data_IF_206979435914
#
_entry.id   IF_206979435914
#
_cell.length_a   1.000
_cell.length_b   1.000
_cell.length_c   1.000
_cell.angle_alpha   90.00
_cell.angle_beta   90.00
_cell.angle_gamma   90.00
#
_symmetry.space_group_name_H-M   'P 1'
#
loop_
_entity.id
_entity.type
_entity.pdbx_description
1 polymer ?
#
# COMPACT_ATOMS: atom_id res chain seq x y z
N UNK A 1 -18.78 -17.20 6.90
CA UNK A 1 -17.36 -16.76 7.48
C UNK A 1 -17.07 -15.49 6.83
N UNK A 2 -17.16 -14.32 7.38
CA UNK A 2 -17.06 -13.15 6.62
C UNK A 2 -16.05 -12.06 7.60
N UNK A 3 -15.46 -12.59 8.03
CA UNK A 3 -14.55 -11.76 8.86
C UNK A 3 -13.00 -11.90 8.94
N UNK A 4 -12.08 -11.92 7.69
CA UNK A 4 -11.03 -11.62 7.42
C UNK A 4 -10.61 -10.82 6.29
N UNK A 5 -11.00 -10.08 5.65
CA UNK A 5 -10.82 -9.04 5.37
C UNK A 5 -11.20 -7.95 5.72
N UNK A 6 -10.04 -6.64 6.00
CA UNK A 6 -9.94 -5.76 7.21
C UNK A 6 -11.10 -4.85 6.08
N UNK A 7 -12.01 -4.08 6.65
CA UNK A 7 -13.07 -3.30 6.34
C UNK A 7 -13.04 -1.70 6.75
N UNK A 8 -13.29 -1.06 6.21
CA UNK A 8 -13.14 0.34 6.42
C UNK A 8 -14.48 0.35 7.91
N UNK A 9 -13.99 0.94 8.80
CA UNK A 9 -14.99 1.32 10.41
C UNK A 9 -16.58 1.81 9.15
N UNK A 10 -16.83 2.06 8.09
CA UNK A 10 -18.07 2.30 7.19
C UNK A 10 -18.07 0.60 6.92
N UNK A 11 -17.75 -0.14 6.66
CA UNK A 11 -18.37 -1.61 6.43
C UNK A 11 -18.18 -1.56 5.20
N UNK A 12 -17.21 -1.06 4.17
CA UNK A 12 -16.97 -0.96 2.86
C UNK A 12 -15.65 -1.49 2.69
N UNK A 13 -14.77 -1.91 1.56
CA UNK A 13 -13.79 -2.02 0.89
C UNK A 13 -13.04 -0.63 0.99
N UNK A 14 -11.72 -0.32 1.61
CA UNK A 14 -11.10 0.91 1.23
C UNK A 14 -10.74 0.87 -0.30
N UNK A 15 -10.39 2.30 -0.65
CA UNK A 15 -10.45 2.95 -2.04
C UNK A 15 -9.08 3.56 -1.97
N UNK A 16 -8.38 3.92 -3.45
CA UNK A 16 -6.97 4.84 -3.35
C UNK A 16 -7.21 5.76 -2.93
N UNK A 17 -8.89 6.76 -2.44
CA UNK A 17 -8.88 7.84 -1.92
C UNK A 17 -8.47 7.85 -0.37
N UNK A 18 -9.13 6.69 0.23
CA UNK A 18 -8.85 6.48 1.40
C UNK A 18 -6.90 6.44 1.30
N UNK A 19 -6.54 5.64 0.79
CA UNK A 19 -4.75 6.05 0.87
C UNK A 19 -4.60 7.02 0.31
N UNK A 20 -5.05 8.11 -0.46
CA UNK A 20 -4.53 9.66 -0.46
C UNK A 20 -5.05 10.26 0.63
N UNK A 21 -5.80 9.55 1.41
CA UNK A 21 -6.23 10.52 2.49
C UNK A 21 -5.37 10.45 3.72
N UNK A 22 -4.77 9.33 4.28
CA UNK A 22 -3.14 8.46 4.84
C UNK A 22 -2.19 9.56 4.32
N UNK A 23 -2.02 9.34 3.64
CA UNK A 23 -0.82 10.31 2.57
C UNK A 23 -0.73 11.54 3.05
N UNK A 24 -1.65 12.08 2.75
CA UNK A 24 -2.34 13.55 2.97
C UNK A 24 -2.19 14.08 4.55
N UNK A 25 -2.95 13.30 5.02
CA UNK A 25 -2.94 13.14 7.04
C UNK A 25 -1.15 13.61 7.32
N UNK A 26 -0.12 12.08 6.96
CA UNK A 26 0.73 11.94 7.41
C UNK A 26 2.02 13.12 6.47
N UNK A 27 2.00 14.07 5.52
CA UNK A 27 2.04 15.26 4.97
C UNK A 27 1.46 16.33 5.82
N UNK A 28 0.39 16.05 6.64
CA UNK A 28 -0.08 17.54 7.37
C UNK A 28 1.06 17.50 8.98
N UNK A 29 1.42 16.11 9.12
CA UNK A 29 2.01 15.87 10.69
C UNK A 29 3.53 16.00 9.97
N UNK A 30 4.00 15.86 9.32
CA UNK A 30 5.74 15.32 9.36
C UNK A 30 6.09 15.77 7.82
N UNK A 31 5.66 16.82 7.48
CA UNK A 31 5.94 17.57 6.15
C UNK A 31 6.15 16.83 5.11
N UNK A 32 6.02 17.35 3.63
CA UNK A 32 5.96 16.58 2.49
C UNK A 32 7.50 15.64 2.61
N UNK A 33 8.41 16.81 2.80
CA UNK A 33 9.68 16.07 2.51
C UNK A 33 10.45 14.85 3.47
N UNK A 34 9.31 14.49 4.29
CA UNK A 34 9.44 13.04 5.06
C UNK A 34 8.21 11.96 4.70
N UNK A 35 7.79 12.18 3.63
CA UNK A 35 6.55 11.26 3.41
C UNK A 35 6.76 10.38 2.26
N UNK A 36 6.78 9.05 2.11
CA UNK A 36 6.45 8.06 0.88
C UNK A 36 5.90 6.91 1.52
N UNK A 37 5.55 6.42 0.73
CA UNK A 37 4.81 4.81 0.92
C UNK A 37 5.21 3.73 -0.11
N UNK A 38 4.08 2.54 1.12
CA UNK A 38 5.28 1.35 0.65
C UNK A 38 3.34 0.36 0.31
N UNK A 39 3.21 0.14 -1.58
CA UNK A 39 2.11 -0.74 -1.27
C UNK A 39 1.73 -2.05 -0.19
N UNK A 40 2.83 -2.35 -0.09
CA UNK A 40 3.06 -4.11 0.69
C UNK A 40 2.66 -5.07 -0.32
N UNK A 41 2.62 -4.58 -2.00
CA UNK A 41 2.20 -5.92 -2.84
C UNK A 41 3.42 -6.46 -3.25
N UNK A 42 3.05 -8.01 -2.56
CA UNK A 42 3.70 -9.04 -2.80
C UNK A 42 4.25 -8.94 -4.92
N UNK A 43 5.49 -8.43 -5.41
CA UNK A 43 5.60 -9.08 -6.26
C UNK A 43 5.76 -10.45 -6.37
N UNK A 44 5.60 -10.94 -7.00
CA UNK A 44 4.94 -12.56 -7.13
C UNK A 44 6.09 -13.16 -6.94
N UNK A 45 6.53 -14.29 -6.04
CA UNK A 45 7.00 -14.96 -5.61
C UNK A 45 5.69 -16.25 -5.89
N UNK A 46 6.68 -17.29 -6.15
CA UNK A 46 5.58 -18.32 -6.56
C UNK A 46 4.06 -18.55 -5.88
N UNK A 47 3.34 -18.72 -6.09
CA UNK A 47 1.94 -18.88 -4.71
C UNK A 47 2.13 -19.89 -3.79
N UNK A 48 2.79 -21.05 -4.92
CA UNK A 48 2.90 -22.09 -3.95
C UNK A 48 4.45 -21.72 -3.31
N UNK A 49 5.35 -21.15 -3.60
CA UNK A 49 6.85 -20.92 -2.28
C UNK A 49 5.67 -20.63 -1.67
N UNK A 50 5.28 -19.30 -1.65
CA UNK A 50 4.76 -18.67 -0.14
C UNK A 50 3.51 -19.75 0.69
N UNK A 51 2.49 -20.43 0.51
CA UNK A 51 2.18 -21.60 0.40
C UNK A 51 2.80 -22.59 1.50
N UNK A 52 3.86 -22.50 1.20
CA UNK A 52 4.82 -23.93 1.13
C UNK A 52 6.01 -23.76 2.03
N UNK A 53 6.53 -22.32 2.28
CA UNK A 53 7.47 -22.23 3.29
C UNK A 53 7.30 -22.39 4.50
N UNK A 54 8.13 -23.00 5.29
CA UNK A 54 8.33 -23.66 6.36
C UNK A 54 7.98 -22.93 7.50
N UNK A 55 8.08 -21.81 7.24
CA UNK A 55 7.84 -20.67 7.99
C UNK A 55 6.80 -19.64 7.79
N UNK A 56 5.64 -20.35 7.36
CA UNK A 56 4.29 -19.65 6.81
C UNK A 56 3.42 -21.10 6.94
N UNK A 57 3.54 -21.63 8.66
CA UNK A 57 2.53 -22.54 8.83
C UNK A 57 1.07 -21.68 8.81
N UNK A 58 0.20 -22.75 8.90
CA UNK A 58 -1.40 -22.55 9.08
C UNK A 58 -1.75 -21.73 9.60
N UNK A 59 -0.97 -21.54 11.16
CA UNK A 59 -1.45 -20.98 12.26
C UNK A 59 -0.76 -19.37 12.26
N UNK A 60 0.44 -19.19 11.58
CA UNK A 60 0.79 -17.96 10.92
C UNK A 60 0.27 -17.12 10.11
N UNK A 61 -0.58 -17.77 9.17
CA UNK A 61 -0.76 -17.42 7.98
C UNK A 61 -2.42 -17.36 8.59
N UNK A 62 -2.95 -17.66 9.74
CA UNK A 62 -4.24 -17.05 10.53
C UNK A 62 -4.27 -15.40 11.27
N UNK A 63 -2.74 -16.13 12.14
CA UNK A 63 -2.43 -14.71 13.21
C UNK A 63 -1.91 -13.13 11.98
N UNK A 64 -1.54 -13.41 11.18
CA UNK A 64 -1.52 -12.47 9.93
C UNK A 64 -2.50 -12.00 8.87
N UNK A 65 -3.70 -12.80 9.35
CA UNK A 65 -5.21 -12.45 8.47
C UNK A 65 -4.99 -12.65 6.72
N UNK A 66 -4.05 -13.70 6.68
CA UNK A 66 -3.33 -13.55 5.23
C UNK A 66 -4.37 -14.64 4.84
N UNK A 67 -5.86 -13.89 4.49
CA UNK A 67 -6.96 -15.15 3.64
C UNK A 67 -6.28 -15.88 2.66
N UNK A 68 -6.00 -17.33 3.04
CA UNK A 68 -5.80 -18.29 1.68
C UNK A 68 -6.46 -18.04 -0.03
N UNK A 69 -7.71 -16.65 -0.06
CA UNK A 69 -7.79 -16.43 -0.80
C UNK A 69 -7.02 -15.60 -1.93
N UNK A 70 -6.03 -16.19 -2.13
CA UNK A 70 -4.71 -16.28 -3.42
C UNK A 70 -5.25 -16.13 -4.25
N UNK A 71 -5.86 -14.95 -4.90
CA UNK A 71 -6.06 -14.80 -6.36
C UNK A 71 -7.27 -13.84 -6.65
N UNK A 72 -7.12 -13.08 -7.68
CA UNK A 72 -6.14 -12.16 -7.70
C UNK A 72 -5.84 -10.89 -7.08
N UNK A 73 -5.34 -11.02 -6.25
CA UNK A 73 -4.35 -10.33 -5.03
C UNK A 73 -5.15 -8.80 -5.38
N UNK A 74 -6.13 -9.08 -4.44
CA UNK A 74 -6.43 -7.07 -3.80
C UNK A 74 -7.83 -7.55 -2.69
N UNK A 75 -7.74 -7.12 -1.31
CA UNK A 75 -8.19 -7.26 -0.36
C UNK A 75 -9.72 -6.27 -0.72
N UNK A 76 -9.61 -5.70 -2.05
CA UNK A 76 -10.37 -5.41 -2.27
C UNK A 76 -10.42 -3.76 -2.43
N UNK A 77 -8.89 -3.37 -2.11
CA UNK A 77 -8.61 -1.89 -2.54
C UNK A 77 -8.74 -1.37 -3.97
N UNK A 78 -10.21 -0.55 -3.89
CA UNK A 78 -11.23 -0.29 -5.12
C UNK A 78 -9.92 1.08 -5.84
N UNK A 79 -9.81 0.89 -7.47
CA UNK A 79 -8.65 1.38 -7.90
C UNK A 79 -7.34 1.63 -7.52
N UNK A 80 -6.69 0.57 -6.06
CA UNK A 80 -5.56 0.06 -5.78
C UNK A 80 -5.22 -1.00 -5.46
N UNK A 81 -5.98 -1.91 -6.65
CA UNK A 81 -6.11 -3.27 -6.30
C UNK A 81 -4.54 -3.97 -6.63
N UNK A 82 -3.88 -3.71 -7.69
CA UNK A 82 -2.33 -4.27 -7.68
C UNK A 82 -1.62 -3.32 -8.46
N UNK A 83 -0.59 -3.19 -9.21
CA UNK A 83 0.77 -2.47 -9.16
C UNK A 83 0.13 -1.43 -10.44
N UNK A 84 -0.94 -1.93 -11.07
CA UNK A 84 -1.33 -1.32 -12.15
C UNK A 84 -2.08 0.21 -11.40
N UNK A 85 -2.27 0.63 -10.24
CA UNK A 85 -3.00 0.70 -9.31
C UNK A 85 -1.92 2.55 -9.19
N UNK A 86 -0.87 2.28 -9.39
CA UNK A 86 0.06 3.25 -8.87
C UNK A 86 -0.38 4.59 -9.62
N UNK A 87 -0.76 4.80 -10.95
CA UNK A 87 -0.93 6.22 -11.27
C UNK A 87 -2.23 6.63 -10.64
N UNK A 88 -3.33 6.22 -9.75
CA UNK A 88 -4.56 6.94 -9.41
C UNK A 88 -3.97 7.48 -8.02
N UNK A 89 -3.27 6.68 -7.11
CA UNK A 89 -2.44 8.06 -6.26
C UNK A 89 -1.93 9.21 -6.19
N UNK A 90 -1.21 9.15 -7.83
CA UNK A 90 -1.01 10.24 -8.28
C UNK A 90 -1.60 11.49 -8.45
N UNK A 91 -2.78 10.31 -9.34
CA UNK A 91 -3.89 11.68 -9.82
C UNK A 91 -5.14 11.77 -8.03
N UNK A 92 -4.65 11.26 -7.38
CA UNK A 92 -5.78 11.19 -5.97
C UNK A 92 -4.84 12.91 -5.48
N UNK A 93 -3.13 12.61 -5.34
CA UNK A 93 -2.53 13.86 -4.96
C UNK A 93 -2.80 15.16 -5.87
N UNK A 94 -2.67 15.13 -6.87
CA UNK A 94 -3.19 15.91 -8.13
C UNK A 94 -4.83 16.21 -7.47
N UNK A 95 -5.46 15.93 -7.93
CA UNK A 95 -6.82 16.36 -7.21
C UNK A 95 -7.20 16.37 -6.01
N UNK A 96 -5.69 16.37 -4.93
CA UNK A 96 -6.55 17.19 -3.42
C UNK A 96 -5.40 18.75 -3.17
N UNK A 97 -4.64 18.74 -5.06
CA UNK A 97 -3.70 20.40 -4.97
C UNK A 97 -2.69 20.42 -4.25
N UNK A 98 -1.74 18.73 -4.47
CA UNK A 98 -0.49 18.79 -4.35
C UNK A 98 0.01 19.46 -5.71
N UNK A 99 1.64 20.32 -5.29
CA UNK A 99 2.04 20.24 -6.27
C UNK A 99 3.20 18.96 -7.25
N UNK A 100 3.46 19.44 -8.41
CA UNK A 100 4.27 18.37 -9.27
C UNK A 100 5.63 18.06 -8.25
N UNK A 101 6.17 19.21 -7.57
CA UNK A 101 7.16 18.78 -6.68
C UNK A 101 6.97 17.86 -5.65
N UNK A 102 5.63 18.47 -4.94
CA UNK A 102 5.64 17.49 -3.96
C UNK A 102 5.39 15.90 -4.15
N UNK A 103 4.15 15.81 -5.15
CA UNK A 103 4.02 14.41 -5.74
C UNK A 103 5.11 13.62 -6.22
N UNK A 104 5.82 14.56 -7.25
CA UNK A 104 7.38 13.60 -6.87
C UNK A 104 8.08 13.34 -6.26
N UNK A 105 7.88 14.23 -4.98
CA UNK A 105 9.03 13.73 -3.76
C UNK A 105 7.75 12.31 -3.06
N UNK A 106 6.69 12.17 -3.22
CA UNK A 106 6.11 11.40 -2.38
C UNK A 106 5.94 9.83 -2.95
N UNK A 107 6.13 10.05 -4.37
CA UNK A 107 5.76 8.86 -5.74
C UNK A 107 7.43 8.37 -5.20
N UNK A 108 7.94 8.72 -4.87
CA UNK A 108 9.21 7.87 -4.43
C UNK A 108 10.81 8.93 -4.38
N UNK A 109 10.72 10.22 -4.67
CA UNK A 109 11.64 10.94 -4.72
C UNK A 109 12.43 11.35 -3.02
N UNK A 110 11.48 11.21 -2.07
CA UNK A 110 12.15 11.13 -0.50
C UNK A 110 12.92 10.07 -0.30
N UNK A 111 12.46 8.54 -0.98
CA UNK A 111 12.75 7.45 -0.28
C UNK A 111 14.44 7.33 -1.32
N UNK A 112 14.30 7.96 -2.52
CA UNK A 112 15.75 8.14 -3.17
C UNK A 112 16.65 9.32 -2.60
N UNK A 113 16.16 10.43 -1.73
CA UNK A 113 17.22 11.17 -1.17
C UNK A 113 17.61 10.45 0.05
N UNK A 114 16.60 9.65 0.83
CA UNK A 114 17.45 8.83 1.96
C UNK A 114 17.81 7.77 1.78
N UNK A 115 17.71 6.90 0.45
CA UNK A 115 18.98 5.99 -0.02
C UNK A 115 20.13 6.15 -0.03
N UNK A 116 20.29 7.62 -0.81
CA UNK A 116 21.93 8.09 -1.43
C UNK A 116 21.75 8.64 0.16
N UNK A 117 21.44 8.99 1.33
CA UNK A 117 22.20 9.65 2.36
C UNK A 117 22.30 8.76 3.31
N UNK A 118 22.01 7.60 3.32
CA UNK A 118 22.52 6.29 3.79
C UNK A 118 23.18 5.28 3.51
N UNK A 119 23.15 5.20 2.41
CA UNK A 119 23.76 4.04 1.36
C UNK A 119 24.79 4.20 0.85
N UNK A 120 24.74 5.26 0.37
CA UNK A 120 25.42 6.43 -0.48
C UNK A 120 25.10 5.84 -2.05
#
# INVERSE_FOLDING_TARGET
>A
MTGLVPQTARGDFCTVGDLVDNIDAAVKLVGEDHVGFGSDFLMAASLEETLTAPEWDAQRQQEVCVSGAIWPFSDGHKGYENNAGYRNVTRGLVAKGYSDEAVRKVMGGNFLRVFRDVVG
#
